data_IF_806945248726
#
_entry.id   IF_806945248726
#
_cell.length_a   1.000
_cell.length_b   1.000
_cell.length_c   1.000
_cell.angle_alpha   90.00
_cell.angle_beta   90.00
_cell.angle_gamma   90.00
#
_symmetry.space_group_name_H-M   'P 1'
#
loop_
_entity.id
_entity.type
_entity.pdbx_description
1 polymer ?
#
# COMPACT_ATOMS: atom_id res chain seq x y z
N UNK A 1 5.42 4.69 -24.23
CA UNK A 1 6.83 4.98 -23.82
C UNK A 1 7.99 4.84 -24.56
N UNK A 2 8.95 5.17 -24.26
CA UNK A 2 10.21 5.22 -25.32
C UNK A 2 10.80 4.38 -25.11
N UNK A 3 10.85 3.42 -26.41
CA UNK A 3 12.06 2.04 -26.16
C UNK A 3 13.64 2.44 -25.73
N UNK A 4 13.96 1.86 -24.71
CA UNK A 4 15.66 2.27 -24.71
C UNK A 4 16.17 1.33 -24.77
N UNK A 5 15.75 -0.10 -25.07
CA UNK A 5 16.69 -1.24 -25.10
C UNK A 5 18.01 -0.70 -26.82
N UNK A 6 17.66 -0.56 -27.60
CA UNK A 6 18.86 0.10 -28.25
C UNK A 6 19.40 0.97 -27.80
N UNK A 7 19.53 1.45 -26.80
CA UNK A 7 20.06 2.42 -26.30
C UNK A 7 21.30 1.89 -25.17
N UNK A 8 20.68 0.58 -25.13
CA UNK A 8 21.77 -0.25 -24.17
C UNK A 8 22.76 -1.24 -24.94
N UNK A 9 22.01 -1.69 -26.04
CA UNK A 9 23.23 -2.51 -27.02
C UNK A 9 24.48 -2.15 -26.76
N UNK A 10 24.58 -0.70 -26.70
CA UNK A 10 26.16 0.06 -27.40
C UNK A 10 26.58 0.08 -26.08
N UNK A 11 26.29 -0.34 -24.77
CA UNK A 11 27.32 -0.09 -23.59
C UNK A 11 27.36 -1.20 -23.41
N UNK A 12 28.63 -1.06 -21.91
CA UNK A 12 28.94 -2.19 -21.34
C UNK A 12 27.74 -2.77 -20.41
N UNK A 13 26.73 -2.48 -20.40
CA UNK A 13 25.82 -2.56 -19.32
C UNK A 13 25.77 -4.10 -19.33
N UNK A 14 25.62 -4.94 -18.31
CA UNK A 14 25.59 -6.46 -17.94
C UNK A 14 23.91 -6.52 -18.15
N UNK A 15 24.13 -7.73 -18.83
CA UNK A 15 22.82 -8.34 -19.04
C UNK A 15 22.18 -8.65 -17.78
N UNK A 16 20.99 -8.30 -17.49
CA UNK A 16 20.23 -8.39 -16.15
C UNK A 16 18.88 -9.92 -16.94
N UNK A 17 19.38 -10.38 -15.80
CA UNK A 17 18.79 -11.91 -15.67
C UNK A 17 17.06 -12.09 -14.30
N UNK A 18 16.24 -12.29 -15.35
CA UNK A 18 14.98 -12.37 -14.07
C UNK A 18 15.34 -13.85 -13.20
N UNK A 19 15.29 -13.45 -11.77
CA UNK A 19 15.19 -14.76 -10.90
C UNK A 19 14.22 -14.86 -10.68
N UNK A 20 14.03 -15.21 -9.50
CA UNK A 20 12.71 -15.87 -8.87
C UNK A 20 11.67 -14.22 -8.53
N UNK A 21 10.65 -14.64 -8.81
CA UNK A 21 9.63 -13.26 -8.01
C UNK A 21 9.38 -13.56 -7.12
N UNK A 22 10.00 -12.99 -5.79
CA UNK A 22 9.10 -13.16 -4.26
C UNK A 22 8.49 -12.14 -3.73
N UNK A 23 8.03 -11.07 -4.42
CA UNK A 23 7.24 -9.67 -4.42
C UNK A 23 6.07 -9.52 -5.33
N UNK A 24 5.14 -9.71 -4.81
CA UNK A 24 4.13 -9.16 -5.71
C UNK A 24 3.27 -8.14 -5.16
N UNK A 25 2.98 -7.27 -6.18
CA UNK A 25 2.30 -5.91 -5.67
C UNK A 25 0.60 -6.31 -6.61
N UNK A 26 -0.08 -5.67 -5.86
CA UNK A 26 -1.08 -6.10 -6.77
C UNK A 26 -2.23 -4.28 -5.81
N UNK A 27 -2.89 -4.12 -7.01
CA UNK A 27 -3.83 -2.78 -7.13
C UNK A 27 -4.88 -3.16 -6.54
N UNK A 28 -5.74 -2.61 -5.60
CA UNK A 28 -7.31 -3.01 -4.98
C UNK A 28 -8.16 -2.76 -5.31
N UNK A 29 -7.69 -1.38 -6.47
CA UNK A 29 -8.51 -0.54 -6.93
C UNK A 29 -8.19 0.80 -6.83
N UNK A 30 -8.94 1.88 -7.56
CA UNK A 30 -8.66 3.42 -7.56
C UNK A 30 -9.73 4.14 -6.39
N UNK A 31 -11.02 4.15 -5.94
CA UNK A 31 -11.03 4.34 -5.16
C UNK A 31 -10.12 4.95 -4.06
N UNK A 32 -10.42 6.32 -3.41
CA UNK A 32 -9.25 6.95 -2.36
C UNK A 32 -10.22 7.57 -1.46
N UNK A 33 -9.39 8.15 -0.33
CA UNK A 33 -10.63 9.25 0.33
C UNK A 33 -9.93 10.06 -0.10
N UNK A 34 -8.82 10.21 -0.75
CA UNK A 34 -7.77 12.01 -1.08
C UNK A 34 -8.25 11.55 -2.83
N UNK A 35 -8.00 13.29 -3.34
CA UNK A 35 -7.25 13.44 -4.51
C UNK A 35 -6.35 14.24 -5.20
N UNK A 36 -5.06 13.59 -5.01
CA UNK A 36 -4.06 13.83 -5.10
C UNK A 36 -3.67 14.43 -6.24
N UNK A 37 -3.00 15.29 -6.49
CA UNK A 37 -2.53 16.04 -7.92
C UNK A 37 -1.44 15.06 -8.52
N UNK A 38 -0.59 14.43 -8.02
CA UNK A 38 0.41 13.28 -8.69
C UNK A 38 0.17 12.66 -8.55
N UNK A 39 -1.09 12.03 -8.22
CA UNK A 39 -1.23 10.49 -8.10
C UNK A 39 -1.36 9.35 -9.20
N UNK A 40 -0.51 8.98 -9.54
CA UNK A 40 0.14 7.83 -10.78
C UNK A 40 -1.39 7.23 -11.51
N UNK A 41 -2.43 6.61 -10.47
CA UNK A 41 -3.91 5.90 -10.71
C UNK A 41 -4.66 7.08 -11.14
N UNK A 42 -4.59 8.54 -11.05
CA UNK A 42 -5.72 9.35 -10.58
C UNK A 42 -6.87 9.02 -9.86
N UNK A 43 -6.80 8.34 -8.84
CA UNK A 43 -7.34 7.73 -7.41
C UNK A 43 -8.52 8.96 -6.87
N UNK A 44 -9.34 8.66 -6.58
CA UNK A 44 -10.30 9.68 -5.55
C UNK A 44 -11.73 9.45 -5.07
N UNK A 45 -12.58 10.02 -4.11
CA UNK A 45 -13.38 9.32 -3.73
C UNK A 45 -14.72 8.86 -4.76
N UNK A 46 -14.84 9.23 -6.01
CA UNK A 46 -15.62 9.19 -7.16
C UNK A 46 -15.25 8.16 -7.99
N UNK A 47 -14.20 7.39 -8.04
CA UNK A 47 -13.72 6.32 -8.49
C UNK A 47 -14.36 5.09 -7.63
N UNK A 48 -14.53 3.91 -8.38
CA UNK A 48 -15.89 2.89 -8.11
C UNK A 48 -14.64 1.38 -8.56
N UNK A 49 -13.47 1.21 -9.23
CA UNK A 49 -13.09 0.37 -9.90
C UNK A 49 -12.26 -0.21 -8.59
N UNK A 50 -12.58 -1.28 -8.43
CA UNK A 50 -12.03 -2.18 -7.18
C UNK A 50 -12.06 -3.69 -7.71
N UNK A 51 -10.84 -4.27 -7.14
CA UNK A 51 -10.70 -5.85 -7.45
C UNK A 51 -11.61 -6.71 -6.94
N UNK A 52 -12.57 -7.53 -7.18
CA UNK A 52 -13.22 -7.96 -6.94
C UNK A 52 -13.19 -9.83 -6.07
N UNK A 53 -14.39 -10.24 -5.61
CA UNK A 53 -13.74 -11.93 -4.91
C UNK A 53 -13.34 -12.63 -5.37
N UNK A 54 -13.82 -12.86 -6.67
CA UNK A 54 -13.23 -14.03 -8.15
C UNK A 54 -11.53 -13.08 -8.20
N UNK A 55 -10.93 -12.41 -8.46
CA UNK A 55 -9.56 -11.78 -8.30
C UNK A 55 -8.58 -11.81 -7.12
N UNK A 56 -9.24 -11.81 -5.97
CA UNK A 56 -8.44 -12.02 -4.32
C UNK A 56 -8.52 -13.84 -4.52
N UNK A 57 -9.76 -14.07 -4.90
CA UNK A 57 -9.55 -15.63 -4.52
C UNK A 57 -8.09 -15.94 -5.69
N UNK A 58 -8.02 -15.55 -6.83
CA UNK A 58 -6.80 -16.45 -7.83
C UNK A 58 -5.65 -15.69 -7.13
N UNK A 59 -5.63 -14.08 -6.67
CA UNK A 59 -4.12 -14.06 -6.04
C UNK A 59 -3.78 -14.87 -5.04
N UNK A 60 -4.58 -15.20 -3.89
CA UNK A 60 -4.22 -15.93 -3.21
C UNK A 60 -3.85 -17.19 -3.02
N UNK A 61 -4.69 -17.86 -4.11
CA UNK A 61 -4.02 -19.17 -5.11
C UNK A 61 -2.69 -19.00 -5.70
N UNK A 62 -2.94 -18.05 -6.32
CA UNK A 62 -1.46 -17.68 -7.10
C UNK A 62 -0.14 -17.22 -5.86
N UNK A 63 -0.38 -17.16 -4.72
CA UNK A 63 0.60 -16.53 -3.36
C UNK A 63 1.48 -17.82 -3.32
N UNK A 64 0.28 -19.42 -3.27
CA UNK A 64 1.07 -20.35 -2.70
C UNK A 64 1.31 -21.05 -3.98
N UNK A 65 0.49 -21.04 -4.55
CA UNK A 65 1.67 -21.87 -5.96
C UNK A 65 2.89 -21.20 -6.71
N UNK A 66 3.11 -20.29 -6.34
CA UNK A 66 4.62 -19.51 -6.64
C UNK A 66 5.30 -19.10 -5.15
N UNK A 67 5.37 -19.36 -4.31
CA UNK A 67 5.90 -19.21 -3.17
C UNK A 67 5.85 -17.83 -2.87
N UNK A 68 5.48 -16.78 -3.26
CA UNK A 68 5.57 -15.36 -2.81
C UNK A 68 5.95 -15.17 -1.85
N UNK A 69 6.35 -14.12 -0.99
CA UNK A 69 7.02 -14.20 0.11
C UNK A 69 6.34 -13.08 0.61
N UNK A 70 6.16 -11.96 -0.53
CA UNK A 70 5.57 -10.50 0.08
C UNK A 70 4.26 -10.31 -0.95
N UNK A 71 3.17 -9.35 0.06
CA UNK A 71 1.91 -9.27 -0.77
C UNK A 71 2.19 -7.55 -0.69
N UNK A 72 2.59 -7.10 -1.57
CA UNK A 72 2.35 -5.27 -1.48
C UNK A 72 1.59 -4.55 -2.00
N UNK A 73 0.30 -4.06 -1.33
CA UNK A 73 -0.87 -3.86 -1.16
C UNK A 73 -0.77 -2.11 -1.82
N UNK A 74 -1.51 -2.01 -3.15
CA UNK A 74 -1.17 -0.68 -3.37
C UNK A 74 -2.82 -0.45 -4.41
N UNK A 75 -2.79 0.85 -4.88
CA UNK A 75 -4.18 1.60 -5.29
C UNK A 75 -4.54 3.35 -5.32
N UNK A 76 -5.74 3.19 -4.93
CA UNK A 76 -6.14 4.34 -4.32
C UNK A 76 -5.82 4.44 -2.65
N UNK A 77 -7.04 4.04 -1.95
CA UNK A 77 -6.44 3.35 -0.58
C UNK A 77 -7.03 2.01 -0.68
N UNK A 78 -6.36 1.18 -0.67
CA UNK A 78 -6.27 -0.38 -0.44
C UNK A 78 -7.71 -0.97 0.48
N UNK A 79 -7.75 -0.32 1.56
CA UNK A 79 -8.07 -0.13 2.70
C UNK A 79 -10.13 -0.15 2.72
N UNK A 80 -10.09 0.64 1.19
CA UNK A 80 -11.45 0.97 1.29
C UNK A 80 -11.85 -0.31 0.44
N UNK A 81 -11.21 -1.79 0.22
CA UNK A 81 -12.18 -2.34 -0.58
C UNK A 81 -12.58 -3.37 0.19
N UNK A 82 -13.48 -3.70 -0.23
CA UNK A 82 -14.98 -4.18 1.09
C UNK A 82 -14.29 -6.20 1.31
N UNK A 83 -12.61 -6.42 0.49
CA UNK A 83 -12.00 -7.88 0.95
C UNK A 83 -10.59 -7.50 1.37
N UNK A 84 -10.31 -5.92 1.26
CA UNK A 84 -8.73 -6.02 1.61
C UNK A 84 -8.73 -6.74 3.18
N UNK A 85 -9.99 -6.37 4.56
CA UNK A 85 -9.36 -7.31 5.52
C UNK A 85 -9.34 -8.82 5.14
N UNK A 86 -10.11 -9.27 4.70
CA UNK A 86 -10.40 -10.74 4.34
C UNK A 86 -8.58 -11.01 3.42
N UNK A 87 -8.62 -10.34 2.54
CA UNK A 87 -7.13 -11.22 1.73
C UNK A 87 -6.09 -10.62 2.81
N UNK A 88 -5.63 -9.54 3.37
CA UNK A 88 -4.79 -9.99 4.33
C UNK A 88 -4.45 -10.70 5.51
N UNK A 89 -5.39 -10.94 5.88
CA UNK A 89 -5.64 -12.30 7.11
C UNK A 89 -5.50 -13.76 6.51
N UNK A 90 -5.98 -13.61 5.37
CA UNK A 90 -5.45 -14.69 4.78
C UNK A 90 -4.22 -14.88 4.02
N UNK A 91 -3.96 -13.76 3.60
CA UNK A 91 -2.60 -14.01 3.24
C UNK A 91 -1.55 -14.29 4.08
N UNK A 92 -1.60 -13.61 5.11
CA UNK A 92 -0.77 -13.72 6.56
C UNK A 92 -1.26 -15.59 6.91
N UNK A 93 -1.79 -15.70 7.25
CA UNK A 93 -2.21 -16.93 7.37
C UNK A 93 -2.23 -18.17 6.19
N UNK A 94 -1.28 -17.76 4.96
CA UNK A 94 -0.31 -18.22 4.56
C UNK A 94 0.98 -18.43 4.65
N UNK A 95 1.20 -17.13 5.45
CA UNK A 95 2.86 -17.20 5.77
C UNK A 95 3.13 -15.84 5.19
N UNK A 96 2.95 -15.19 4.24
CA UNK A 96 2.69 -14.27 3.32
C UNK A 96 2.92 -12.92 4.49
N UNK A 97 4.25 -12.05 4.05
CA UNK A 97 4.75 -10.54 4.62
C UNK A 97 3.81 -10.14 3.85
N UNK A 98 2.64 -9.01 4.23
CA UNK A 98 1.87 -7.99 3.57
C UNK A 98 2.26 -6.64 4.01
N UNK A 99 2.89 -5.82 3.04
CA UNK A 99 2.84 -4.63 2.86
C UNK A 99 1.75 -3.65 2.32
N UNK A 100 0.94 -2.72 3.21
CA UNK A 100 0.43 -1.71 2.70
C UNK A 100 1.00 -0.08 2.14
N UNK A 101 0.48 0.14 1.49
CA UNK A 101 1.04 1.66 1.16
C UNK A 101 0.06 2.63 1.33
N UNK A 102 -0.08 2.86 2.56
CA UNK A 102 -1.36 3.66 3.41
C UNK A 102 -0.92 5.24 2.97
N UNK A 103 -1.78 5.95 3.05
CA UNK A 103 -2.12 7.13 2.36
C UNK A 103 -2.29 8.14 4.44
N UNK A 104 -2.51 7.33 5.19
CA UNK A 104 -2.56 7.99 6.60
C UNK A 104 -3.59 8.14 6.94
N UNK A 105 -4.25 8.93 5.98
CA UNK A 105 -5.59 9.35 6.39
C UNK A 105 -6.69 9.05 6.59
N UNK A 106 -6.78 7.47 6.00
CA UNK A 106 -7.74 6.62 5.90
C UNK A 106 -7.86 6.30 7.06
N UNK A 107 -6.81 5.77 8.20
CA UNK A 107 -7.30 5.68 9.83
C UNK A 107 -7.75 6.47 10.67
N UNK A 108 -8.09 7.81 10.03
CA UNK A 108 -8.97 8.75 10.87
C UNK A 108 -10.60 9.03 10.10
N UNK A 109 -11.02 8.20 8.92
CA UNK A 109 -11.98 8.08 8.32
C UNK A 109 -12.94 7.32 9.27
N UNK A 110 -14.11 7.62 9.09
CA UNK A 110 -15.37 7.08 9.21
C UNK A 110 -15.44 5.60 9.25
N UNK A 111 -15.76 4.51 10.13
CA UNK A 111 -15.83 3.43 9.59
C UNK A 111 -14.31 2.56 9.54
N UNK A 112 -13.34 3.36 10.10
CA UNK A 112 -11.95 3.06 9.94
C UNK A 112 -10.79 3.02 11.18
N UNK A 113 -12.34 3.09 12.25
CA UNK A 113 -11.61 2.98 13.86
C UNK A 113 -10.97 2.06 14.45
N UNK A 114 -11.30 0.83 13.75
CA UNK A 114 -10.38 0.01 14.11
C UNK A 114 -9.03 -0.88 13.12
N UNK A 115 -9.06 -0.02 12.28
CA UNK A 115 -8.14 -0.30 11.12
C UNK A 115 -6.61 -0.74 11.72
N UNK A 116 -6.17 0.48 12.18
CA UNK A 116 -4.72 0.48 12.90
C UNK A 116 -4.63 -0.67 13.89
N UNK A 117 -5.65 -0.93 14.65
CA UNK A 117 -5.60 -2.15 15.75
C UNK A 117 -5.36 -3.62 14.17
N UNK A 118 -6.25 -3.36 13.62
CA UNK A 118 -6.14 -4.56 12.49
C UNK A 118 -5.15 -4.71 12.12
N UNK A 119 -4.44 -3.82 11.39
CA UNK A 119 -2.76 -3.26 10.73
C UNK A 119 -1.81 -4.23 11.74
N UNK A 120 -1.89 -3.67 12.86
CA UNK A 120 -0.89 -4.29 13.49
C UNK A 120 -1.05 -5.76 14.48
N UNK A 121 -1.89 -6.34 14.62
CA UNK A 121 -2.54 -7.75 15.04
C UNK A 121 -2.24 -8.82 13.52
N UNK A 122 -2.34 -8.04 12.28
CA UNK A 122 -2.17 -8.92 10.96
C UNK A 122 -0.65 -8.53 11.25
N UNK A 123 0.35 -7.91 11.75
CA UNK A 123 1.85 -7.69 11.66
C UNK A 123 2.00 -6.92 10.12
N UNK A 124 1.65 -5.93 9.79
CA UNK A 124 1.25 -5.49 8.46
C UNK A 124 2.59 -4.35 8.40
N UNK A 125 3.27 -4.49 7.11
CA UNK A 125 4.51 -3.44 7.35
C UNK A 125 4.07 -2.38 6.69
N UNK A 126 3.81 -0.99 7.09
CA UNK A 126 3.45 0.35 6.70
C UNK A 126 4.30 1.00 5.93
N UNK A 127 3.83 1.48 4.50
CA UNK A 127 4.44 2.35 3.79
C UNK A 127 3.58 3.81 4.05
N UNK A 128 4.08 4.36 5.06
CA UNK A 128 3.34 5.47 5.02
C UNK A 128 3.62 6.47 4.06
N UNK A 129 2.35 6.76 3.52
CA UNK A 129 2.53 8.06 2.19
C UNK A 129 2.54 9.57 2.96
N UNK A 130 3.69 10.20 3.08
CA UNK A 130 3.96 11.28 3.71
C UNK A 130 4.82 12.41 2.58
N UNK A 131 4.51 12.82 1.75
CA UNK A 131 5.51 13.20 0.88
C UNK A 131 6.78 14.21 1.00
N UNK A 132 6.49 15.18 2.56
CA UNK A 132 7.37 16.14 2.73
C UNK A 132 6.96 16.39 4.27
N UNK A 133 7.57 17.34 4.92
CA UNK A 133 7.97 17.34 6.28
C UNK A 133 7.50 18.63 6.73
N UNK A 134 7.07 19.47 5.61
CA UNK A 134 5.88 21.21 5.60
C UNK A 134 4.58 20.71 4.79
N UNK A 135 3.88 20.99 5.37
CA UNK A 135 2.67 21.58 5.83
C UNK A 135 2.02 21.99 4.77
N UNK A 136 2.16 23.47 3.83
CA UNK A 136 1.73 23.53 2.68
C UNK A 136 2.20 22.76 1.70
N UNK A 137 3.17 22.14 1.53
CA UNK A 137 3.60 21.18 0.23
C UNK A 137 2.50 19.85 0.53
N UNK A 138 2.30 19.75 1.64
CA UNK A 138 1.68 18.36 1.91
C UNK A 138 0.51 18.69 1.40
N UNK A 139 -0.24 19.41 1.93
CA UNK A 139 -1.95 20.46 1.50
C UNK A 139 -1.65 20.36 -0.08
N UNK A 140 -0.76 21.35 -0.52
CA UNK A 140 -1.06 21.81 -1.78
C UNK A 140 -0.80 20.24 -2.71
N UNK A 141 -0.03 19.38 -2.56
CA UNK A 141 -0.50 18.41 -3.31
C UNK A 141 -1.16 16.91 -3.27
N UNK A 142 -1.84 16.96 -1.57
CA UNK A 142 -2.75 16.15 -1.08
C UNK A 142 -3.65 16.47 -1.04
N UNK A 143 -3.89 18.05 -0.85
CA UNK A 143 -5.18 18.68 -0.20
C UNK A 143 -5.15 18.92 1.38
N UNK A 144 -6.23 19.97 1.32
CA UNK A 144 -5.82 21.03 2.69
C UNK A 144 -6.44 19.98 4.13
N UNK A 145 -5.32 20.36 5.15
CA UNK A 145 -5.77 19.55 6.10
C UNK A 145 -5.26 17.93 6.11
N UNK A 146 -4.54 17.72 5.03
CA UNK A 146 -3.88 16.27 5.03
C UNK A 146 -2.49 16.18 5.92
N UNK A 147 -2.19 16.98 5.75
CA UNK A 147 -0.99 16.96 6.58
C UNK A 147 -0.93 16.98 8.02
N UNK A 148 -2.09 17.61 8.30
CA UNK A 148 -2.37 17.26 9.91
C UNK A 148 -2.60 15.80 10.43
N UNK A 149 -3.73 15.42 8.97
CA UNK A 149 -4.65 14.31 9.43
C UNK A 149 -3.64 13.09 9.41
N UNK A 150 -2.67 13.44 8.62
CA UNK A 150 -1.55 12.21 8.53
C UNK A 150 -0.82 12.26 9.59
N UNK A 151 -0.51 13.42 10.40
CA UNK A 151 0.33 13.02 12.03
C UNK A 151 -0.62 12.68 12.99
N UNK A 152 -1.81 12.83 12.67
CA UNK A 152 -2.36 12.08 13.48
C UNK A 152 -2.49 10.66 13.51
N UNK A 153 -2.65 9.89 12.01
CA UNK A 153 -2.66 8.33 11.44
C UNK A 153 -1.35 7.80 12.09
N UNK A 154 -0.13 8.60 11.65
CA UNK A 154 1.12 8.27 12.40
C UNK A 154 1.37 8.21 13.90
N UNK A 155 0.91 8.88 14.87
CA UNK A 155 0.79 8.92 16.28
C UNK A 155 -0.18 7.60 16.42
N UNK A 156 -1.51 7.08 15.62
CA UNK A 156 -2.01 5.98 16.31
C UNK A 156 -1.39 4.77 15.76
N UNK A 157 -0.54 4.64 15.00
CA UNK A 157 0.52 3.80 14.60
C UNK A 157 1.71 3.38 15.73
N UNK A 158 2.27 4.57 15.91
CA UNK A 158 3.14 4.60 16.58
C UNK A 158 2.55 4.47 18.36
N UNK A 159 1.65 4.42 18.65
CA UNK A 159 0.80 4.25 19.83
C UNK A 159 0.75 2.29 19.85
N UNK A 160 0.50 1.94 19.01
CA UNK A 160 0.62 0.57 18.87
C UNK A 160 1.49 0.05 18.42
N UNK A 161 2.90 0.26 18.25
CA UNK A 161 4.31 0.09 18.33
C UNK A 161 5.13 0.50 16.85
N UNK A 162 4.14 0.83 15.73
CA UNK A 162 4.97 0.84 14.50
C UNK A 162 6.03 1.49 14.78
N UNK A 163 7.06 1.35 14.08
CA UNK A 163 8.63 2.06 14.20
C UNK A 163 9.06 2.72 15.63
N UNK A 164 8.52 1.57 16.36
CA UNK A 164 9.26 1.56 17.63
C UNK A 164 10.48 0.54 17.57
N UNK A 165 11.85 0.85 18.34
CA UNK A 165 12.91 0.19 18.47
C UNK A 165 12.75 -1.35 19.14
N UNK A 166 12.00 -1.51 19.67
CA UNK A 166 11.71 -2.83 20.33
C UNK A 166 10.73 -3.61 19.84
N UNK A 167 10.17 -2.75 18.25
CA UNK A 167 8.62 -3.34 18.21
C UNK A 167 9.10 -4.25 16.82
N UNK A 168 8.16 -5.21 16.40
CA UNK A 168 8.58 -6.22 15.11
C UNK A 168 7.78 -5.11 14.11
N UNK A 169 6.84 -4.21 14.61
CA UNK A 169 6.36 -3.29 13.75
C UNK A 169 6.52 -2.27 12.58
N UNK A 170 7.04 -2.94 11.11
CA UNK A 170 7.47 -2.08 10.51
C UNK A 170 6.83 -0.64 9.86
N UNK A 171 7.55 0.55 10.42
CA UNK A 171 6.45 1.91 9.27
C UNK A 171 7.70 2.36 8.56
#
# INVERSE_FOLDING_TARGET
MRDTFPLLLKTDFPAVYRDRTDTLQANLGYRCNQSCTHCHVAASPQRTEAMDRETMELLLRYLAARRIETLDLTGGAPELNPHFRELVSRARAQGVRVMDRCNLTILNEPGQEDLAAFLADQAVEITASLPCYLEENVDQQRGKGVFESSLAGLRQLNALGYGQPDSSLTL
#
